data_IF_173991634303
#
_entry.id   IF_173991634303
#
_cell.length_a   1.000
_cell.length_b   1.000
_cell.length_c   1.000
_cell.angle_alpha   90.00
_cell.angle_beta   90.00
_cell.angle_gamma   90.00
#
_symmetry.space_group_name_H-M   'P 1'
#
loop_
_entity.id
_entity.type
_entity.pdbx_description
1 polymer ?
#
# COMPACT_ATOMS: atom_id res chain seq x y z
N UNK A 1 -18.10 20.05 5.03
CA UNK A 1 -18.38 21.09 4.08
C UNK A 1 -16.71 21.08 3.45
N UNK A 2 -17.07 20.50 1.82
CA UNK A 2 -15.72 20.44 1.11
C UNK A 2 -15.43 21.90 0.74
N UNK A 3 -14.60 22.33 0.93
CA UNK A 3 -13.77 23.23 0.40
C UNK A 3 -13.62 23.01 -1.33
N UNK A 4 -14.39 23.05 -2.20
CA UNK A 4 -13.92 22.98 -3.68
C UNK A 4 -13.42 24.33 -4.05
N UNK A 5 -11.78 24.49 -3.95
CA UNK A 5 -11.71 25.60 -5.08
C UNK A 5 -12.17 25.22 -6.35
N UNK A 6 -12.61 26.13 -7.15
CA UNK A 6 -13.43 26.08 -8.27
C UNK A 6 -12.51 26.27 -9.17
N UNK A 7 -11.71 27.43 -8.91
CA UNK A 7 -10.92 28.14 -10.10
C UNK A 7 -9.67 27.10 -10.13
N UNK A 8 -9.08 26.29 -9.02
CA UNK A 8 -7.86 25.44 -9.76
C UNK A 8 -8.15 24.33 -10.18
N UNK A 9 -9.11 23.36 -9.40
CA UNK A 9 -9.36 22.27 -10.26
C UNK A 9 -9.55 22.98 -11.71
N UNK A 10 -10.69 23.70 -12.30
CA UNK A 10 -11.06 24.01 -13.83
C UNK A 10 -9.43 24.03 -14.92
N UNK A 11 -8.18 24.76 -13.79
CA UNK A 11 -7.00 24.83 -14.61
C UNK A 11 -5.97 23.86 -14.60
N UNK A 12 -6.92 22.52 -14.22
CA UNK A 12 -6.34 21.51 -14.76
C UNK A 12 -6.48 20.68 -15.65
N UNK A 13 -5.45 19.85 -16.42
CA UNK A 13 -5.71 18.75 -17.51
C UNK A 13 -4.56 17.60 -17.25
N UNK A 14 -5.78 16.57 -18.03
CA UNK A 14 -4.98 14.87 -17.80
C UNK A 14 -4.26 14.92 -19.37
N UNK A 15 -3.14 14.05 -19.14
CA UNK A 15 -2.64 14.09 -20.41
C UNK A 15 -1.99 12.01 -19.98
N UNK A 16 -2.23 11.60 -20.86
CA UNK A 16 -1.18 10.11 -20.83
C UNK A 16 0.17 10.62 -20.50
N UNK A 17 1.04 10.25 -19.79
CA UNK A 17 2.11 10.23 -19.03
C UNK A 17 3.06 9.24 -19.02
N UNK A 18 4.43 9.33 -18.59
CA UNK A 18 5.76 8.44 -18.50
C UNK A 18 6.01 7.98 -16.84
N UNK A 19 6.70 6.98 -16.82
CA UNK A 19 7.27 6.51 -15.76
C UNK A 19 8.29 7.39 -15.25
N UNK A 20 8.66 8.41 -15.77
CA UNK A 20 9.56 9.74 -15.81
C UNK A 20 9.08 10.79 -15.36
N UNK A 21 7.93 10.82 -15.39
CA UNK A 21 6.78 12.15 -15.29
C UNK A 21 6.19 11.68 -13.83
N UNK A 22 6.06 10.16 -13.30
CA UNK A 22 5.72 9.97 -12.06
C UNK A 22 7.01 9.47 -10.84
N UNK A 23 8.16 9.35 -11.70
CA UNK A 23 9.26 9.63 -10.68
C UNK A 23 9.96 10.69 -9.99
N UNK A 24 9.14 11.75 -10.29
CA UNK A 24 9.26 13.28 -10.45
C UNK A 24 8.96 13.67 -8.97
N UNK A 25 7.29 12.15 -8.71
CA UNK A 25 6.47 12.60 -7.85
C UNK A 25 6.28 11.33 -6.85
N UNK A 26 7.38 10.74 -7.09
CA UNK A 26 7.37 9.73 -6.45
C UNK A 26 7.69 9.73 -5.09
N UNK A 27 8.62 10.47 -4.81
CA UNK A 27 8.83 11.34 -3.39
C UNK A 27 8.07 11.35 -2.35
N UNK A 28 7.02 11.95 -2.62
CA UNK A 28 6.26 12.26 -2.23
C UNK A 28 4.50 11.58 -2.00
N UNK A 29 5.23 9.82 -2.52
CA UNK A 29 4.28 8.79 -2.08
C UNK A 29 4.69 7.73 -1.12
N UNK A 30 3.57 7.45 -0.34
CA UNK A 30 4.13 7.09 1.31
C UNK A 30 4.93 5.26 1.16
N UNK A 31 4.36 4.69 -0.29
CA UNK A 31 5.18 3.82 -0.98
C UNK A 31 6.40 4.08 -1.59
N UNK A 32 7.37 3.54 -0.56
CA UNK A 32 8.86 3.88 -1.35
C UNK A 32 8.91 2.25 -1.88
N UNK A 33 9.77 2.25 -2.98
CA UNK A 33 10.16 0.72 -3.63
C UNK A 33 10.06 1.32 -5.35
N UNK A 34 9.68 0.26 -6.48
CA UNK A 34 9.55 -0.10 -7.33
C UNK A 34 8.08 0.40 -7.60
N UNK A 35 7.63 0.78 -8.48
CA UNK A 35 6.45 0.69 -9.23
C UNK A 35 6.19 -0.82 -10.29
N UNK A 36 5.08 -1.80 -9.68
CA UNK A 36 4.84 -2.92 -10.33
C UNK A 36 4.99 -2.16 -12.08
N UNK A 37 5.22 -3.04 -12.99
CA UNK A 37 5.15 -3.06 -14.35
C UNK A 37 3.90 -2.43 -15.40
N UNK A 38 3.88 -1.02 -15.03
CA UNK A 38 2.97 0.25 -15.53
C UNK A 38 2.44 -0.46 -17.06
N UNK A 39 1.35 -0.39 -16.73
CA UNK A 39 -0.02 -0.55 -18.12
C UNK A 39 0.03 0.91 -18.50
N UNK A 40 -0.53 1.50 -17.78
CA UNK A 40 -0.69 2.87 -18.00
C UNK A 40 -0.88 3.41 -17.44
N UNK A 41 0.14 4.91 -17.49
CA UNK A 41 -0.01 6.10 -16.41
C UNK A 41 -0.54 7.34 -17.35
N UNK A 42 -0.86 8.22 -15.89
CA UNK A 42 -1.78 9.64 -16.50
C UNK A 42 -1.56 10.70 -16.07
N UNK A 43 -0.75 11.62 -15.92
CA UNK A 43 -0.16 13.02 -15.47
C UNK A 43 -1.93 13.98 -15.06
N UNK A 44 -1.47 14.95 -14.12
CA UNK A 44 -2.54 15.94 -14.10
C UNK A 44 -1.06 17.15 -13.95
N UNK A 45 -1.65 17.58 -14.83
CA UNK A 45 -0.79 19.08 -15.62
C UNK A 45 -1.67 20.44 -14.83
N UNK A 46 -0.79 21.52 -14.59
CA UNK A 46 -0.92 22.88 -14.18
C UNK A 46 0.17 23.51 -14.52
N UNK A 47 -0.49 24.32 -15.53
CA UNK A 47 0.56 25.81 -16.00
C UNK A 47 1.92 25.13 -16.40
N UNK A 48 1.86 24.07 -16.94
CA UNK A 48 2.92 23.32 -17.62
C UNK A 48 3.63 21.82 -16.79
N UNK A 49 3.30 22.03 -15.68
CA UNK A 49 3.85 21.74 -14.53
C UNK A 49 3.15 20.37 -14.25
N UNK A 50 3.75 19.16 -13.81
CA UNK A 50 3.17 18.20 -13.24
C UNK A 50 3.33 17.64 -11.67
N UNK A 51 1.54 18.07 -11.05
CA UNK A 51 1.32 18.37 -10.11
C UNK A 51 0.40 16.86 -9.24
N UNK A 52 0.42 15.63 -10.07
CA UNK A 52 -0.20 14.17 -9.73
C UNK A 52 -0.05 13.73 -10.94
N UNK A 53 0.00 12.20 -10.48
CA UNK A 53 0.16 10.82 -11.29
C UNK A 53 -0.57 9.50 -10.71
N UNK A 54 -1.29 9.11 -11.93
CA UNK A 54 -1.76 7.62 -11.39
C UNK A 54 -1.38 6.88 -12.04
N UNK A 55 -1.10 5.69 -11.63
CA UNK A 55 -0.10 4.64 -12.11
C UNK A 55 -1.24 2.92 -12.85
N UNK A 56 -1.65 2.72 -13.94
CA UNK A 56 -2.02 1.48 -14.04
C UNK A 56 -1.04 0.23 -14.12
N UNK A 57 -1.37 -0.52 -13.65
CA UNK A 57 0.12 -1.80 -13.33
C UNK A 57 -0.83 -3.07 -13.99
N UNK A 58 -0.07 -4.04 -13.83
CA UNK A 58 -0.41 -5.49 -14.48
C UNK A 58 -1.11 -6.27 -12.66
N UNK A 59 -2.53 -7.02 -12.67
CA UNK A 59 -2.86 -6.62 -11.72
C UNK A 59 -1.83 -7.98 -10.83
N UNK A 60 -1.26 -7.85 -9.51
CA UNK A 60 -0.91 -9.20 -8.64
C UNK A 60 -1.61 -10.44 -9.18
N UNK A 61 -1.36 -11.53 -8.94
CA UNK A 61 -1.83 -12.83 -9.25
C UNK A 61 -2.99 -13.36 -8.35
N UNK A 62 -3.25 -12.87 -6.83
CA UNK A 62 -3.32 -13.26 -5.77
C UNK A 62 -3.84 -11.62 -5.49
N UNK A 63 -5.36 -11.34 -5.25
CA UNK A 63 -5.67 -10.19 -4.13
C UNK A 63 -6.66 -10.27 -3.73
N UNK A 64 -6.56 -9.68 -2.50
CA UNK A 64 -7.24 -9.78 -1.37
C UNK A 64 -8.98 -9.40 -1.73
N UNK A 65 -9.87 -9.58 -1.73
CA UNK A 65 -11.70 -9.00 -2.44
C UNK A 65 -11.78 -8.94 -3.64
N UNK A 66 -10.62 -9.92 -4.27
CA UNK A 66 -11.07 -9.84 -6.05
C UNK A 66 -11.99 -10.84 -6.09
N UNK A 67 -11.95 -12.19 -5.64
CA UNK A 67 -12.78 -13.22 -5.79
C UNK A 67 -14.45 -12.89 -5.47
N UNK A 68 -14.66 -12.28 -4.94
CA UNK A 68 -16.08 -11.53 -4.70
C UNK A 68 -16.48 -10.64 -5.87
N UNK A 69 -16.00 -10.35 -6.62
CA UNK A 69 -16.44 -9.39 -7.78
C UNK A 69 -15.82 -10.38 -9.21
N UNK A 70 -14.83 -10.77 -8.87
CA UNK A 70 -14.21 -11.25 -10.49
C UNK A 70 -13.91 -12.69 -10.41
N UNK A 71 -14.08 -13.76 -11.62
CA UNK A 71 -13.40 -15.01 -11.34
C UNK A 71 -13.16 -15.18 -12.73
N UNK A 72 -11.80 -15.82 -12.58
CA UNK A 72 -11.19 -16.35 -14.06
C UNK A 72 -10.14 -16.81 -13.74
N UNK A 73 -9.16 -17.48 -14.61
CA UNK A 73 -7.69 -17.75 -14.77
C UNK A 73 -6.86 -16.66 -15.14
N UNK A 74 -5.41 -16.80 -14.80
CA UNK A 74 -4.62 -15.77 -15.13
C UNK A 74 -4.42 -15.05 -16.15
N UNK A 75 -4.39 -15.49 -17.43
CA UNK A 75 -4.31 -15.16 -18.80
C UNK A 75 -6.02 -13.84 -18.77
N UNK A 76 -6.82 -14.35 -18.17
CA UNK A 76 -8.01 -13.54 -18.12
C UNK A 76 -8.24 -12.38 -17.26
N UNK A 77 -6.92 -12.75 -16.43
CA UNK A 77 -6.57 -11.55 -14.97
C UNK A 77 -5.90 -10.51 -15.82
N UNK A 78 -4.74 -10.86 -16.37
CA UNK A 78 -4.20 -10.09 -17.25
C UNK A 78 -4.68 -8.93 -18.18
N UNK A 79 -5.60 -9.82 -18.78
CA UNK A 79 -7.03 -8.80 -19.93
C UNK A 79 -7.20 -8.63 -19.43
N UNK A 80 -7.92 -8.98 -18.35
CA UNK A 80 -9.42 -8.08 -18.21
C UNK A 80 -9.48 -6.92 -17.10
N UNK A 81 -8.24 -6.97 -16.13
CA UNK A 81 -8.12 -6.39 -15.16
C UNK A 81 -6.93 -5.36 -14.89
N UNK A 82 -7.15 -4.22 -15.02
CA UNK A 82 -5.94 -3.39 -14.53
C UNK A 82 -5.92 -3.10 -13.11
N UNK A 83 -4.38 -2.57 -12.25
CA UNK A 83 -4.49 -2.09 -10.96
C UNK A 83 -4.50 -0.95 -10.58
N UNK A 84 -4.83 -0.10 -9.80
CA UNK A 84 -3.91 0.79 -9.69
C UNK A 84 -3.24 0.68 -8.54
N UNK A 85 -1.77 0.69 -8.71
CA UNK A 85 -0.68 0.42 -7.85
C UNK A 85 -0.14 2.12 -7.29
N UNK A 86 -0.74 3.19 -8.13
CA UNK A 86 -0.09 4.37 -7.38
C UNK A 86 -1.03 5.36 -7.68
N UNK A 87 -1.32 6.41 -7.05
CA UNK A 87 -1.63 7.84 -6.84
C UNK A 87 -1.24 8.64 -5.88
N UNK A 88 -0.47 9.76 -7.17
CA UNK A 88 0.18 10.77 -6.49
C UNK A 88 -0.16 12.25 -6.61
N UNK A 89 -0.56 13.12 -5.46
CA UNK A 89 -0.94 14.49 -5.49
C UNK A 89 0.57 14.88 -4.83
N UNK A 90 1.20 16.01 -5.85
CA UNK A 90 2.07 17.01 -4.84
C UNK A 90 1.23 17.74 -3.71
N UNK A 91 2.14 17.64 -2.42
CA UNK A 91 1.61 18.04 -1.27
C UNK A 91 1.35 19.31 -1.24
N UNK A 92 1.57 20.58 -2.06
CA UNK A 92 0.59 21.69 -2.21
C UNK A 92 -0.35 21.66 -2.36
N UNK A 93 -1.29 20.81 -3.66
CA UNK A 93 -2.07 20.35 -4.51
C UNK A 93 -2.94 19.40 -3.42
N UNK A 94 -2.91 18.74 -2.43
CA UNK A 94 -3.52 18.25 -1.55
C UNK A 94 -5.19 18.23 -1.12
N UNK A 95 -6.06 17.64 -0.59
CA UNK A 95 -7.28 17.80 -0.20
C UNK A 95 -7.91 18.66 -0.82
N UNK A 96 -8.05 19.23 -2.02
CA UNK A 96 -8.70 19.87 -3.05
C UNK A 96 -9.05 19.29 -4.20
N UNK A 97 -9.60 17.68 -3.86
CA UNK A 97 -10.45 16.65 -4.84
C UNK A 97 -9.41 16.47 -6.09
N UNK A 98 -7.86 16.57 -6.07
CA UNK A 98 -7.36 16.39 -7.68
C UNK A 98 -7.16 14.54 -7.64
N UNK A 99 -7.00 14.47 -6.38
CA UNK A 99 -7.01 13.00 -6.58
C UNK A 99 -8.21 12.20 -6.48
N UNK A 100 -9.32 12.65 -6.83
CA UNK A 100 -10.74 11.99 -6.79
C UNK A 100 -10.96 12.27 -8.43
N UNK A 101 -10.55 13.27 -8.72
CA UNK A 101 -10.58 13.64 -10.17
C UNK A 101 -9.48 13.11 -10.96
N UNK A 102 -8.63 12.84 -10.54
CA UNK A 102 -7.38 12.14 -11.49
C UNK A 102 -8.21 10.59 -11.94
N UNK A 103 -8.65 9.79 -10.36
CA UNK A 103 -8.87 8.63 -10.72
C UNK A 103 -10.12 8.17 -11.72
N UNK A 104 -11.07 9.44 -11.11
CA UNK A 104 -12.37 8.98 -11.84
C UNK A 104 -12.33 9.81 -13.40
N UNK A 105 -11.46 10.66 -14.18
CA UNK A 105 -11.19 10.95 -15.28
C UNK A 105 -10.06 9.79 -16.22
N UNK A 106 -9.74 8.89 -15.20
CA UNK A 106 -8.83 7.62 -15.79
C UNK A 106 -8.97 6.66 -15.76
N UNK A 107 -10.31 6.10 -14.78
CA UNK A 107 -10.68 4.60 -14.78
C UNK A 107 -11.24 4.25 -16.38
N UNK A 108 -11.85 4.84 -16.89
CA UNK A 108 -12.18 4.72 -18.46
C UNK A 108 -10.99 3.83 -19.12
N UNK A 109 -10.32 4.98 -19.28
CA UNK A 109 -8.80 4.86 -19.99
C UNK A 109 -7.78 3.64 -19.30
N UNK A 110 -8.15 2.91 -18.27
CA UNK A 110 -7.10 2.00 -18.02
C UNK A 110 -7.11 0.81 -19.10
N UNK A 111 -7.76 1.00 -20.17
CA UNK A 111 -7.45 0.19 -21.00
C UNK A 111 -7.65 -1.51 -21.05
N UNK A 112 -8.92 -1.52 -19.47
CA UNK A 112 -9.08 -2.68 -19.44
C UNK A 112 -10.56 -2.65 -19.26
N UNK A 113 -11.94 -3.40 -18.75
CA UNK A 113 -12.94 -3.71 -18.69
C UNK A 113 -13.59 -3.33 -16.84
N UNK A 114 -12.39 -3.88 -15.92
CA UNK A 114 -11.82 -3.60 -14.60
C UNK A 114 -10.97 -3.02 -14.45
N UNK A 115 -10.82 -2.26 -12.99
CA UNK A 115 -10.29 -1.51 -12.34
C UNK A 115 -9.95 -2.20 -10.82
N UNK A 116 -9.21 -2.44 -10.44
CA UNK A 116 -9.33 -3.17 -8.82
C UNK A 116 -7.62 -1.51 -8.04
N UNK A 117 -8.18 -1.56 -7.15
CA UNK A 117 -6.91 -1.30 -5.79
C UNK A 117 -7.07 -1.80 -4.35
N UNK A 118 -6.05 -1.93 -4.02
CA UNK A 118 -6.03 -2.19 -2.46
C UNK A 118 -5.97 -0.63 -1.94
N UNK A 119 -6.43 0.52 -1.20
CA UNK A 119 -6.54 0.88 -0.40
C UNK A 119 -6.07 1.12 0.84
N UNK A 120 -5.00 1.43 1.51
CA UNK A 120 -5.00 1.15 3.17
C UNK A 120 -5.68 2.75 3.80
N UNK A 121 -5.57 3.99 3.01
CA UNK A 121 -6.39 4.62 3.74
C UNK A 121 -7.96 5.70 3.12
N UNK A 122 -8.17 4.01 2.63
CA UNK A 122 -9.70 4.69 2.23
C UNK A 122 -10.83 5.19 3.31
N UNK A 123 -10.63 3.99 4.73
CA UNK A 123 -11.30 5.00 5.54
C UNK A 123 -11.20 5.70 5.92
N UNK A 124 -10.15 6.75 6.18
CA UNK A 124 -10.01 8.20 6.02
C UNK A 124 -9.68 9.25 5.31
N UNK A 125 -9.54 8.86 3.66
CA UNK A 125 -9.88 9.58 2.81
C UNK A 125 -10.22 8.55 1.36
N UNK A 126 -12.03 8.80 1.35
CA UNK A 126 -12.41 8.15 0.56
C UNK A 126 -12.60 8.42 -1.06
N UNK A 127 -10.85 8.94 -1.30
CA UNK A 127 -11.12 9.27 -2.95
C UNK A 127 -11.54 8.53 -4.16
N UNK A 128 -11.38 7.21 -3.57
CA UNK A 128 -11.32 6.49 -4.83
C UNK A 128 -13.03 5.75 -4.80
N UNK A 129 -13.86 5.96 -4.11
CA UNK A 129 -15.24 5.92 -3.46
C UNK A 129 -15.88 6.86 -4.58
N UNK A 130 -15.46 8.16 -4.16
CA UNK A 130 -15.61 9.91 -4.72
C UNK A 130 -15.40 9.71 -6.43
N UNK A 131 -14.21 9.04 -6.68
CA UNK A 131 -13.63 8.41 -7.94
C UNK A 131 -14.68 7.73 -8.83
N UNK A 132 -16.02 7.00 -8.07
CA UNK A 132 -16.60 5.86 -8.47
C UNK A 132 -16.22 4.43 -8.39
N UNK A 133 -15.42 4.40 -7.69
CA UNK A 133 -14.99 2.45 -7.18
C UNK A 133 -16.21 2.63 -6.18
N UNK A 134 -16.29 0.93 -6.36
CA UNK A 134 -17.07 0.37 -4.74
C UNK A 134 -15.92 -0.53 -4.56
N UNK A 135 -16.47 -0.22 -2.66
CA UNK A 135 -15.53 -0.88 -1.93
C UNK A 135 -16.20 -2.18 -1.68
N UNK A 136 -15.81 -3.27 -1.91
CA UNK A 136 -16.52 -4.77 -1.73
C UNK A 136 -15.80 -5.15 -0.73
N UNK A 137 -14.35 -4.89 0.04
CA UNK A 137 -14.11 -6.05 1.01
C UNK A 137 -13.00 -5.11 1.96
N UNK A 138 -13.51 -5.36 3.13
CA UNK A 138 -12.58 -4.45 4.34
C UNK A 138 -11.75 -5.96 4.87
N UNK A 139 -10.27 -5.87 5.06
CA UNK A 139 -9.24 -6.26 6.01
C UNK A 139 -9.47 -6.31 7.13
N UNK A 140 -9.65 -6.48 8.15
CA UNK A 140 -9.07 -6.36 9.40
C UNK A 140 -7.85 -6.30 9.86
N UNK A 141 -7.32 -5.54 10.64
CA UNK A 141 -5.56 -5.94 11.56
C UNK A 141 -5.83 -7.48 11.79
N UNK A 142 -5.19 -8.30 12.06
CA UNK A 142 -4.50 -9.83 12.29
C UNK A 142 -4.49 -9.62 13.66
N UNK A 143 -5.41 -10.01 14.17
CA UNK A 143 -5.55 -9.79 16.08
C UNK A 143 -4.34 -10.32 16.68
N UNK A 144 -3.49 -11.58 16.25
CA UNK A 144 -2.42 -11.89 16.79
C UNK A 144 -1.01 -10.53 16.72
N UNK A 145 -0.86 -10.44 15.76
CA UNK A 145 -0.28 -8.56 15.03
C UNK A 145 -0.53 -7.59 16.39
N UNK A 146 -1.89 -7.39 16.74
CA UNK A 146 -2.58 -6.36 17.27
C UNK A 146 -1.75 -6.91 18.97
N UNK A 147 -1.88 -8.17 19.58
CA UNK A 147 -1.74 -8.54 20.29
C UNK A 147 0.06 -8.58 20.75
N UNK A 148 0.71 -8.77 19.59
CA UNK A 148 2.28 -8.31 19.67
C UNK A 148 2.83 -6.98 19.70
N UNK A 149 1.74 -6.23 19.30
CA UNK A 149 2.10 -4.57 19.46
C UNK A 149 1.92 -4.28 20.82
N UNK A 150 0.56 -4.91 21.67
CA UNK A 150 0.60 -4.70 22.90
C UNK A 150 1.32 -5.05 23.68
N UNK A 151 2.14 -6.26 23.27
CA UNK A 151 3.55 -6.99 24.17
C UNK A 151 4.86 -5.78 23.70
N UNK A 152 4.83 -5.20 22.85
CA UNK A 152 5.91 -4.24 22.15
C UNK A 152 5.30 -3.05 22.97
N UNK A 153 4.61 -2.48 23.07
CA UNK A 153 4.35 -1.23 23.97
C UNK A 153 4.69 -1.63 25.27
N UNK A 154 3.88 -2.72 25.98
CA UNK A 154 4.54 -2.65 27.26
C UNK A 154 6.35 -3.38 27.53
N UNK A 155 6.52 -3.17 26.47
CA UNK A 155 8.57 -3.37 26.63
C UNK A 155 8.83 -2.17 26.48
N UNK A 156 7.95 -0.93 26.35
CA UNK A 156 8.57 0.59 25.91
C UNK A 156 8.53 1.11 24.68
N UNK A 157 7.89 0.80 23.37
CA UNK A 157 7.61 0.89 22.44
C UNK A 157 6.01 1.56 22.04
N UNK A 158 6.96 2.55 21.28
CA UNK A 158 5.65 3.42 20.62
C UNK A 158 5.16 3.02 20.02
N UNK A 159 3.72 2.06 19.55
CA UNK A 159 3.63 1.96 18.13
C UNK A 159 3.33 2.56 17.15
N UNK A 160 3.06 3.83 17.08
CA UNK A 160 2.98 4.92 16.04
C UNK A 160 4.51 5.00 15.58
N UNK A 161 5.15 5.34 16.49
CA UNK A 161 6.83 5.27 15.82
C UNK A 161 7.48 3.86 15.15
N UNK A 162 6.84 2.65 15.32
CA UNK A 162 7.70 1.86 14.99
C UNK A 162 7.46 1.68 13.25
N UNK A 163 7.58 2.89 12.67
CA UNK A 163 8.06 3.34 11.16
C UNK A 163 9.13 3.63 11.20
N UNK A 164 9.73 3.93 11.80
CA UNK A 164 11.03 4.66 12.10
C UNK A 164 12.10 3.68 12.62
N UNK A 165 12.56 3.09 11.59
CA UNK A 165 13.58 2.27 11.93
C UNK A 165 15.00 2.72 12.75
N UNK A 166 15.25 4.00 12.95
CA UNK A 166 16.31 4.61 13.67
C UNK A 166 15.62 4.68 15.20
N UNK A 167 14.44 4.89 15.43
CA UNK A 167 13.75 4.95 16.56
C UNK A 167 13.89 3.36 17.08
N UNK A 168 13.53 2.36 16.13
CA UNK A 168 12.98 0.76 16.41
C UNK A 168 14.88 0.14 16.77
N UNK A 169 15.93 0.77 16.65
CA UNK A 169 17.19 0.49 16.62
C UNK A 169 17.56 0.92 18.37
N UNK A 170 17.18 2.30 18.45
CA UNK A 170 17.50 2.62 19.55
C UNK A 170 16.78 1.92 20.84
N UNK A 171 15.40 1.45 20.66
CA UNK A 171 14.76 0.79 21.75
C UNK A 171 15.37 -0.84 21.37
N UNK A 172 15.76 -1.44 20.58
CA UNK A 172 16.29 -2.55 20.55
C UNK A 172 17.24 -2.39 21.46
N UNK A 173 18.55 -1.53 21.63
CA UNK A 173 19.63 -1.48 21.66
C UNK A 173 19.54 -1.20 22.86
N UNK A 174 17.97 -1.10 23.73
CA UNK A 174 18.17 -0.85 25.17
C UNK A 174 17.55 -2.29 25.87
N UNK A 175 16.57 -3.12 25.06
CA UNK A 175 15.59 -3.97 25.07
C UNK A 175 16.73 -5.15 25.37
N UNK A 176 17.22 -4.95 24.23
CA UNK A 176 17.63 -6.12 23.81
C UNK A 176 17.50 -7.16 22.45
N UNK A 177 18.23 -7.36 21.34
CA UNK A 177 17.36 -8.14 20.76
C UNK A 177 17.10 -9.62 21.18
N UNK A 178 17.26 -10.07 21.82
CA UNK A 178 16.85 -11.56 22.39
C UNK A 178 15.13 -11.60 22.49
N UNK A 179 14.95 -10.92 23.48
CA UNK A 179 13.29 -10.57 23.78
C UNK A 179 12.36 -10.24 22.04
N UNK A 180 13.23 -9.18 21.52
CA UNK A 180 12.22 -8.94 20.67
C UNK A 180 12.43 -10.27 19.51
N UNK A 181 13.36 -11.18 19.39
CA UNK A 181 13.58 -12.31 18.50
C UNK A 181 12.32 -13.16 19.29
N UNK A 182 12.31 -13.54 20.54
CA UNK A 182 11.08 -14.56 21.39
C UNK A 182 10.12 -13.16 20.94
N UNK A 183 9.44 -12.80 20.99
CA UNK A 183 8.43 -12.14 20.67
C UNK A 183 7.99 -12.02 18.88
N UNK A 184 8.90 -12.29 18.17
CA UNK A 184 8.22 -12.00 16.86
C UNK A 184 8.75 -13.51 16.61
N UNK A 185 8.84 -14.48 17.12
CA UNK A 185 9.22 -16.01 17.11
C UNK A 185 7.54 -16.47 17.35
N UNK A 186 6.96 -16.13 18.31
CA UNK A 186 5.83 -16.57 19.04
C UNK A 186 5.11 -15.75 17.93
N UNK A 187 4.34 -14.71 17.52
CA UNK A 187 3.80 -14.42 16.06
C UNK A 187 4.09 -15.20 15.37
N UNK A 188 5.33 -15.34 14.93
CA UNK A 188 5.05 -16.25 13.81
C UNK A 188 4.77 -17.84 13.30
N UNK A 189 5.26 -18.26 14.82
CA UNK A 189 4.87 -19.51 14.85
C UNK A 189 3.33 -20.38 14.11
N UNK A 190 2.12 -19.69 14.03
CA UNK A 190 0.94 -19.71 13.67
C UNK A 190 0.66 -19.55 11.94
N UNK A 191 1.49 -18.23 11.54
CA UNK A 191 1.46 -17.40 10.56
C UNK A 191 2.06 -17.54 9.19
N UNK A 192 2.12 -18.25 8.66
CA UNK A 192 3.42 -18.39 7.23
C UNK A 192 3.63 -16.78 6.68
N UNK A 193 2.34 -16.36 6.40
CA UNK A 193 2.03 -14.79 5.72
C UNK A 193 3.01 -13.76 6.78
N UNK A 194 3.09 -13.89 8.32
CA UNK A 194 3.93 -13.09 8.60
C UNK A 194 5.12 -13.15 8.70
N UNK A 195 5.61 -14.76 8.97
CA UNK A 195 7.15 -14.95 8.51
C UNK A 195 7.88 -14.57 7.55
N UNK A 196 6.88 -14.75 5.98
CA UNK A 196 7.51 -14.34 4.93
C UNK A 196 7.92 -12.61 4.93
N UNK A 197 6.71 -11.64 5.70
CA UNK A 197 6.97 -10.20 5.57
C UNK A 197 8.11 -9.74 6.65
N UNK A 198 7.80 -10.33 7.84
CA UNK A 198 9.00 -10.58 8.69
C UNK A 198 10.38 -10.35 8.74
N UNK A 199 10.36 -11.59 7.66
CA UNK A 199 11.82 -11.98 6.77
C UNK A 199 12.26 -10.89 5.56
N UNK A 200 11.16 -10.01 5.18
CA UNK A 200 11.75 -9.25 4.11
C UNK A 200 11.76 -10.24 2.75
N UNK A 201 10.77 -11.36 2.85
CA UNK A 201 10.73 -11.90 1.46
C UNK A 201 9.45 -11.71 0.52
N UNK A 202 9.94 -11.48 -0.96
CA UNK A 202 8.43 -11.29 -1.51
C UNK A 202 7.71 -12.02 -1.67
N UNK A 203 8.09 -13.89 -2.35
CA UNK A 203 7.47 -14.74 -2.77
C UNK A 203 7.68 -16.19 -2.17
N UNK A 204 8.10 -16.21 -1.23
CA UNK A 204 8.76 -17.70 -0.68
C UNK A 204 8.25 -17.45 0.54
N UNK A 205 7.20 -18.48 1.50
CA UNK A 205 6.61 -18.78 2.35
C UNK A 205 7.94 -19.61 3.51
N UNK A 206 8.66 -19.19 4.34
CA UNK A 206 9.35 -20.18 4.97
C UNK A 206 8.81 -20.65 6.04
N UNK A 207 9.27 -22.34 6.32
CA UNK A 207 8.85 -22.62 7.43
C UNK A 207 9.29 -22.36 8.67
N UNK A 208 8.98 -22.60 9.70
CA UNK A 208 8.87 -22.37 10.60
C UNK A 208 10.24 -22.19 11.15
N UNK A 209 11.16 -23.16 10.86
CA UNK A 209 12.40 -23.68 11.49
C UNK A 209 13.22 -22.61 10.60
N UNK A 210 13.16 -22.89 9.33
CA UNK A 210 13.82 -21.83 8.40
C UNK A 210 13.88 -19.87 9.27
N UNK A 211 12.41 -19.46 9.63
CA UNK A 211 12.50 -18.37 9.86
C UNK A 211 13.29 -17.97 10.95
N UNK A 212 12.72 -19.30 11.94
CA UNK A 212 13.45 -19.10 13.59
C UNK A 212 15.24 -18.93 13.36
N UNK A 213 15.60 -20.17 12.51
CA UNK A 213 17.51 -19.84 12.20
C UNK A 213 17.56 -18.28 11.64
N UNK A 214 16.70 -17.94 10.95
CA UNK A 214 16.68 -16.96 10.28
C UNK A 214 16.84 -15.81 11.22
N UNK A 215 15.87 -15.85 12.04
CA UNK A 215 15.52 -14.38 12.70
C UNK A 215 16.71 -14.45 13.93
N UNK A 216 17.14 -15.75 14.42
CA UNK A 216 17.93 -15.56 15.60
C UNK A 216 19.27 -15.13 15.26
N UNK A 217 19.26 -14.53 13.61
CA UNK A 217 20.93 -14.37 13.39
C UNK A 217 20.94 -12.44 12.77
N UNK A 218 19.35 -12.22 13.25
CA UNK A 218 19.27 -10.99 13.05
C UNK A 218 20.04 -9.60 14.68
N UNK A 219 20.39 -8.89 13.44
CA UNK A 219 21.11 -7.86 14.54
C UNK A 219 20.00 -6.56 14.86
N UNK A 220 20.16 -5.60 15.37
CA UNK A 220 19.22 -4.32 15.69
C UNK A 220 18.45 -3.64 14.11
N UNK A 221 19.45 -3.35 13.39
CA UNK A 221 18.94 -2.84 12.27
C UNK A 221 18.06 -4.07 10.93
N UNK A 222 18.60 -5.20 11.52
CA UNK A 222 16.99 -6.51 10.83
C UNK A 222 16.01 -6.37 11.44
N UNK A 223 16.61 -6.76 13.02
CA UNK A 223 15.25 -6.68 13.86
C UNK A 223 14.25 -5.17 13.45
N UNK A 224 14.47 -4.12 13.21
CA UNK A 224 14.07 -2.41 13.39
C UNK A 224 13.44 -2.81 11.95
N UNK A 225 13.95 -3.10 10.87
CA UNK A 225 13.68 -3.29 9.78
C UNK A 225 11.89 -4.22 9.44
N UNK A 226 12.16 -5.61 10.78
CA UNK A 226 11.31 -6.12 10.76
C UNK A 226 9.81 -5.64 11.76
N UNK A 227 9.95 -5.06 12.89
CA UNK A 227 9.21 -3.75 13.03
C UNK A 227 8.45 -3.06 12.68
N UNK A 228 9.26 -2.56 11.43
CA UNK A 228 8.78 -1.80 10.23
C UNK A 228 7.96 -2.21 9.65
N UNK A 229 7.97 -3.39 9.06
CA UNK A 229 7.25 -4.90 8.61
C UNK A 229 6.06 -4.88 9.07
N UNK A 230 6.17 -4.99 10.67
CA UNK A 230 5.16 -5.68 11.37
C UNK A 230 4.34 -4.21 11.30
N UNK A 231 4.73 -2.98 11.63
CA UNK A 231 3.32 -1.88 12.10
C UNK A 231 2.86 -1.74 10.42
N UNK A 232 3.06 -1.86 9.31
CA UNK A 232 2.26 -1.95 8.30
C UNK A 232 1.40 -3.06 8.06
N UNK A 233 1.15 -4.29 8.91
CA UNK A 233 0.38 -5.06 9.07
C UNK A 233 -0.88 -5.15 9.87
N UNK A 234 -0.85 -3.89 10.68
CA UNK A 234 -2.01 -3.68 11.54
C UNK A 234 -3.18 -2.55 10.76
N UNK A 235 -2.92 -1.95 9.49
CA UNK A 235 -3.36 -1.42 8.80
C UNK A 235 -4.51 -1.98 7.82
N UNK A 236 -6.18 -1.51 8.31
CA UNK A 236 -7.40 -2.01 7.27
C UNK A 236 -6.75 -1.65 5.92
N UNK A 237 -7.62 -2.30 5.50
CA UNK A 237 -6.93 -2.49 3.80
C UNK A 237 -8.90 -2.42 3.28
N UNK A 238 -8.99 -1.54 2.39
CA UNK A 238 -9.84 -1.54 1.69
C UNK A 238 -9.77 -2.03 0.50
N UNK A 239 -10.53 -3.24 -0.29
CA UNK A 239 -10.55 -3.53 -2.04
C UNK A 239 -11.49 -2.97 -2.33
N UNK A 240 -11.24 -2.06 -3.34
CA UNK A 240 -12.35 -1.30 -4.27
C UNK A 240 -11.93 -1.96 -6.15
N UNK A 241 -13.25 -1.95 -6.35
CA UNK A 241 -13.25 -2.20 -8.15
C UNK A 241 -14.19 -1.03 -8.50
N UNK A 242 -14.03 -1.34 -9.47
CA UNK A 242 -14.43 -0.43 -10.75
C UNK A 242 -14.85 -1.03 -11.78
N UNK A 243 -16.06 -1.34 -12.86
CA UNK A 243 -16.56 -2.18 -13.96
C UNK A 243 -16.66 -1.01 -14.80
N UNK A 244 -16.20 -0.65 -16.18
CA UNK A 244 -16.68 -0.33 -17.30
C UNK A 244 -18.19 0.21 -17.38
N UNK A 245 -18.77 1.24 -17.41
CA UNK A 245 -20.02 1.07 -18.05
C UNK A 245 -20.05 1.20 -19.73
N UNK A 246 -20.80 0.19 -20.04
CA UNK A 246 -20.78 -0.29 -21.78
C UNK A 246 -21.90 1.09 -22.32
#
# INVERSE_FOLDING_TARGET
MEMTCPTLTKQTHITEGTLQDYKQLSQFHYRTGRCSAPRKIFTLKRKGETIGAIVYSHPPPICFGRSKTWKGNLHQLQQEISAISRVVIHPKYRSIGLGAKLVNQTLAQAGTPYVETVAVMAKYNPFFEKAGMQPIATSKPNKHVTATLEQLSNMGFNPTLLTNTQYNEKMISQIGCKKIIDVLEELSKRHPAVRRRLAGLSSVYPKHEEFTTKICKFNAADLASALKRLSFMTQTKVYLFWKKQN
#
